data_IF_314856422537
#
_entry.id   IF_314856422537
#
_cell.length_a   1.000
_cell.length_b   1.000
_cell.length_c   1.000
_cell.angle_alpha   90.00
_cell.angle_beta   90.00
_cell.angle_gamma   90.00
#
_symmetry.space_group_name_H-M   'P 1'
#
loop_
_entity.id
_entity.type
_entity.pdbx_description
1 polymer ?
#
# COMPACT_ATOMS: atom_id res chain seq x y z
N UNK A 1 5.24 14.87 -9.84
CA UNK A 1 6.05 13.78 -9.65
C UNK A 1 6.58 13.15 -8.14
N UNK A 2 6.99 13.52 -7.59
CA UNK A 2 6.82 12.97 -6.16
C UNK A 2 6.63 11.67 -5.52
N UNK A 3 4.92 12.13 -5.55
CA UNK A 3 4.08 11.33 -5.34
C UNK A 3 4.13 9.72 -5.83
N UNK A 4 4.15 9.78 -7.50
CA UNK A 4 4.64 8.78 -8.10
C UNK A 4 5.74 7.82 -7.44
N UNK A 5 6.99 8.84 -7.78
CA UNK A 5 8.07 7.83 -6.79
C UNK A 5 8.03 7.78 -5.55
N UNK A 6 7.57 8.07 -4.62
CA UNK A 6 7.00 7.42 -3.42
C UNK A 6 6.20 6.10 -3.69
N UNK A 7 5.11 6.28 -4.71
CA UNK A 7 4.61 5.03 -4.81
C UNK A 7 5.20 3.91 -5.09
N UNK A 8 6.43 4.38 -6.45
CA UNK A 8 7.14 3.29 -7.23
C UNK A 8 7.77 2.25 -6.11
N UNK A 9 8.41 3.71 -4.73
CA UNK A 9 9.50 2.96 -4.22
C UNK A 9 8.64 1.95 -2.77
N UNK A 10 7.38 2.21 -2.97
CA UNK A 10 6.89 1.61 -1.73
C UNK A 10 6.85 -0.08 -2.43
N UNK A 11 6.20 0.21 -3.64
CA UNK A 11 5.56 -1.00 -4.30
C UNK A 11 6.85 -2.08 -4.08
N UNK A 12 8.28 -1.40 -4.78
CA UNK A 12 9.10 -2.27 -5.01
C UNK A 12 9.79 -2.69 -3.47
N UNK A 13 9.75 -2.04 -2.28
CA UNK A 13 10.44 -2.34 -1.29
C UNK A 13 9.01 -3.45 -0.47
N UNK A 14 7.72 -3.47 -1.01
CA UNK A 14 6.58 -4.36 -0.72
C UNK A 14 7.16 -6.00 -0.91
N UNK A 15 7.31 -5.80 -2.39
CA UNK A 15 7.78 -6.54 -3.48
C UNK A 15 8.66 -7.89 -3.26
N UNK A 16 9.66 -6.87 -2.82
CA UNK A 16 11.18 -7.34 -2.11
C UNK A 16 11.16 -8.06 -0.77
N UNK A 17 10.49 -7.60 0.32
CA UNK A 17 10.27 -7.73 1.33
C UNK A 17 9.28 -9.13 1.06
N UNK A 18 8.15 -9.19 0.53
CA UNK A 18 7.12 -10.41 0.19
C UNK A 18 8.27 -11.39 0.13
N UNK A 19 9.41 -11.42 -1.45
CA UNK A 19 9.86 -11.88 -2.09
C UNK A 19 11.15 -12.35 -1.12
N UNK A 20 11.82 -11.99 -0.04
CA UNK A 20 12.66 -12.43 0.65
C UNK A 20 12.19 -13.26 1.93
N UNK A 21 10.69 -13.13 2.45
CA UNK A 21 10.01 -13.66 3.10
C UNK A 21 9.97 -15.04 2.85
N UNK A 22 9.43 -15.29 1.58
CA UNK A 22 9.33 -16.40 0.52
C UNK A 22 10.34 -17.10 0.33
N UNK A 23 11.61 -16.33 0.12
CA UNK A 23 12.66 -16.85 0.31
C UNK A 23 13.18 -17.81 1.20
N UNK A 24 13.40 -17.26 2.28
CA UNK A 24 13.52 -17.48 3.55
C UNK A 24 12.33 -18.95 4.29
N UNK A 25 11.29 -18.83 3.50
CA UNK A 25 10.46 -20.05 3.77
C UNK A 25 10.52 -21.03 3.06
N UNK A 26 11.80 -21.25 2.20
CA UNK A 26 11.90 -22.47 1.47
C UNK A 26 11.14 -23.47 0.97
N UNK A 27 9.98 -22.74 0.68
CA UNK A 27 8.72 -23.15 0.15
C UNK A 27 8.43 -22.14 -1.33
N UNK A 28 9.14 -22.17 -2.35
CA UNK A 28 9.55 -21.13 -3.64
C UNK A 28 7.72 -21.90 -4.21
N UNK A 29 6.62 -21.65 -3.86
CA UNK A 29 5.18 -21.82 -3.82
C UNK A 29 4.73 -20.22 -4.60
N UNK A 30 4.43 -20.44 -5.29
CA UNK A 30 3.80 -19.25 -6.33
C UNK A 30 2.58 -18.48 -5.98
N UNK A 31 1.85 -19.67 -5.45
CA UNK A 31 0.72 -19.59 -5.02
C UNK A 31 0.41 -18.75 -3.13
N UNK A 32 1.69 -18.95 -2.99
CA UNK A 32 1.75 -18.37 -1.45
C UNK A 32 1.99 -17.12 -1.66
N UNK A 33 2.97 -16.66 -2.55
CA UNK A 33 3.80 -15.70 -2.59
C UNK A 33 2.54 -14.32 -3.56
N UNK A 34 2.02 -15.03 -4.34
CA UNK A 34 0.35 -14.60 -4.79
C UNK A 34 -0.68 -14.02 -3.40
N UNK A 35 -0.47 -14.64 -2.50
CA UNK A 35 -1.74 -14.29 -1.72
C UNK A 35 -1.08 -13.71 -0.45
N UNK A 36 0.26 -13.73 -0.38
CA UNK A 36 0.94 -12.57 0.47
C UNK A 36 1.10 -10.97 -0.07
N UNK A 37 1.48 -10.90 -1.14
CA UNK A 37 0.76 -9.84 -2.09
C UNK A 37 -0.53 -9.40 -1.94
N UNK A 38 -1.28 -10.06 -2.04
CA UNK A 38 -2.90 -9.92 -1.76
C UNK A 38 -2.92 -9.00 -0.50
N UNK A 39 -2.66 -10.03 1.02
CA UNK A 39 -2.63 -9.87 2.17
C UNK A 39 -2.40 -8.29 2.40
N UNK A 40 -0.47 -7.81 1.82
CA UNK A 40 0.03 -6.74 2.03
C UNK A 40 -1.11 -5.78 1.12
N UNK A 41 -1.39 -5.82 0.03
CA UNK A 41 -2.00 -4.95 -0.85
C UNK A 41 -3.55 -4.55 -0.01
N UNK A 42 -4.48 -5.94 0.77
CA UNK A 42 -5.20 -5.28 1.55
C UNK A 42 -4.79 -4.56 2.93
N UNK A 43 -4.14 -4.87 3.31
CA UNK A 43 -3.21 -3.78 4.39
C UNK A 43 -3.16 -2.59 4.47
N UNK A 44 -2.50 -2.10 2.78
CA UNK A 44 -2.41 -0.59 2.35
C UNK A 44 -3.49 -0.39 2.15
N UNK A 45 -4.70 -0.73 1.95
CA UNK A 45 -5.86 0.06 1.27
C UNK A 45 -6.81 -0.09 2.85
N UNK A 46 -6.52 -0.95 3.79
CA UNK A 46 -7.01 -0.75 4.95
C UNK A 46 -6.59 0.33 5.53
N UNK A 47 -5.02 0.64 5.59
CA UNK A 47 -4.32 1.99 6.09
C UNK A 47 -4.94 3.23 5.11
N UNK A 48 -4.77 2.91 3.99
CA UNK A 48 -5.59 4.40 3.35
C UNK A 48 -6.89 4.56 3.43
N UNK A 49 -8.04 3.58 3.92
CA UNK A 49 -9.47 3.87 4.82
C UNK A 49 -9.07 4.83 6.07
N UNK A 50 -8.11 4.22 6.87
CA UNK A 50 -7.80 4.63 8.24
C UNK A 50 -7.32 6.34 7.99
N UNK A 51 -6.52 6.30 6.79
CA UNK A 51 -5.80 7.43 6.69
C UNK A 51 -6.49 8.46 6.02
N UNK A 52 -7.56 8.20 5.19
CA UNK A 52 -8.63 8.98 4.48
C UNK A 52 -9.69 8.83 5.10
N UNK A 53 -10.22 8.24 5.81
CA UNK A 53 -11.64 8.09 6.51
C UNK A 53 -11.61 8.98 7.67
N UNK A 54 -10.50 9.15 8.45
CA UNK A 54 -10.23 10.07 9.75
C UNK A 54 -10.40 11.54 8.84
N UNK A 55 -10.52 12.07 7.82
CA UNK A 55 -11.02 13.14 7.44
C UNK A 55 -12.60 13.27 7.33
N UNK A 56 -13.33 12.20 7.70
CA UNK A 56 -14.81 12.48 7.55
C UNK A 56 -15.24 13.31 8.76
N UNK A 57 -14.38 12.82 10.28
CA UNK A 57 -14.58 13.12 11.44
C UNK A 57 -14.29 14.95 11.76
N UNK A 58 -15.22 15.62 11.82
CA UNK A 58 -15.54 17.23 11.97
C UNK A 58 -14.62 17.62 12.84
N UNK A 59 -13.98 16.85 13.67
CA UNK A 59 -13.13 17.27 14.68
C UNK A 59 -11.75 17.50 13.51
N UNK A 60 -11.41 17.57 12.83
CA UNK A 60 -10.28 17.51 11.96
C UNK A 60 -10.22 18.62 10.58
N UNK A 61 -11.70 19.37 10.84
CA UNK A 61 -12.01 20.30 9.68
C UNK A 61 -11.28 21.91 10.13
N UNK A 62 -10.59 21.69 11.81
CA UNK A 62 -10.74 23.05 12.30
C UNK A 62 -8.95 23.39 11.86
N UNK A 63 -8.30 22.51 11.75
CA UNK A 63 -6.68 22.75 11.64
C UNK A 63 -5.81 22.20 10.50
N UNK A 64 -6.67 23.41 9.38
CA UNK A 64 -6.18 23.63 8.17
C UNK A 64 -5.13 24.30 7.46
N UNK A 65 -3.73 23.11 8.55
CA UNK A 65 -2.38 23.49 7.61
C UNK A 65 -1.39 22.15 6.96
N UNK A 66 -2.13 20.78 7.48
CA UNK A 66 -1.89 19.89 7.01
C UNK A 66 -2.28 18.64 6.58
N UNK A 67 -3.33 19.06 5.35
CA UNK A 67 -4.44 18.53 5.04
C UNK A 67 -3.72 18.17 3.99
N UNK A 68 -2.71 19.03 2.96
CA UNK A 68 -2.18 18.52 1.69
C UNK A 68 -0.65 17.53 1.79
N UNK A 69 -0.41 17.43 2.47
CA UNK A 69 0.64 16.04 2.71
C UNK A 69 -0.13 15.00 3.47
N UNK A 70 -1.23 15.37 4.00
CA UNK A 70 -1.85 13.73 4.67
C UNK A 70 -2.85 13.45 3.16
N UNK A 71 -3.73 13.71 2.45
CA UNK A 71 -3.95 13.40 1.53
C UNK A 71 -3.50 12.59 0.15
N UNK A 72 -2.37 13.00 0.11
CA UNK A 72 -1.11 12.52 -0.44
C UNK A 72 -0.76 11.05 -0.36
N UNK A 73 -0.69 10.86 0.82
CA UNK A 73 -0.30 9.64 1.52
C UNK A 73 -1.52 8.91 0.97
N UNK A 74 -2.67 8.79 1.95
CA UNK A 74 -3.65 7.83 1.07
C UNK A 74 -3.76 7.44 0.02
N UNK A 75 -3.27 8.37 -0.97
CA UNK A 75 -3.38 8.23 -2.39
C UNK A 75 -2.45 7.47 -3.37
N UNK A 76 -0.88 7.47 -2.24
CA UNK A 76 0.15 6.40 -2.29
C UNK A 76 -0.10 5.08 -2.40
N UNK A 77 -0.84 4.67 -1.15
CA UNK A 77 -1.71 3.46 -0.46
C UNK A 77 -2.16 3.33 -1.34
N UNK A 78 -3.34 3.52 -1.97
CA UNK A 78 -4.58 3.66 -3.24
C UNK A 78 -3.59 2.63 -4.38
N UNK A 79 -2.71 3.43 -4.73
CA UNK A 79 -2.01 3.24 -5.69
C UNK A 79 -0.93 1.55 -5.67
N UNK A 80 -0.42 1.80 -4.57
CA UNK A 80 0.27 0.88 -3.88
C UNK A 80 -0.66 -1.01 -3.95
N UNK A 81 -1.73 -0.63 -3.54
CA UNK A 81 -2.68 -1.34 -3.29
C UNK A 81 -3.44 -1.61 -4.62
N UNK A 82 -3.18 -1.04 -5.24
CA UNK A 82 -3.80 -1.43 -6.63
C UNK A 82 -2.79 -2.11 -7.77
N UNK A 83 -1.78 -1.76 -7.60
CA UNK A 83 -0.53 -1.80 -8.42
C UNK A 83 -0.35 -3.64 -7.67
N UNK A 84 0.34 -3.66 -6.27
CA UNK A 84 0.27 -5.20 -6.04
C UNK A 84 -1.00 -6.26 -6.27
N UNK A 85 -2.19 -5.43 -6.07
CA UNK A 85 -3.49 -6.54 -6.61
C UNK A 85 -3.20 -6.99 -7.60
N UNK A 86 -2.61 -5.90 -9.00
CA UNK A 86 -2.55 -6.40 -9.87
C UNK A 86 -1.37 -6.80 -10.66
N UNK A 87 -0.28 -7.43 -10.14
CA UNK A 87 0.98 -7.79 -10.22
C UNK A 87 0.22 -9.59 -9.49
N UNK A 88 -0.01 -9.37 -8.23
CA UNK A 88 -1.06 -10.83 -7.73
C UNK A 88 -2.12 -11.31 -8.81
N UNK A 89 -2.62 -10.87 -9.32
CA UNK A 89 -2.69 -11.35 -11.17
C UNK A 89 -2.37 -11.76 -12.43
N UNK A 90 -1.80 -11.31 -12.52
CA UNK A 90 -0.34 -11.52 -13.62
C UNK A 90 0.27 -12.75 -13.34
N UNK A 91 0.58 -12.96 -12.30
CA UNK A 91 1.64 -13.58 -11.46
C UNK A 91 0.54 -15.01 -11.37
#
# INVERSE_FOLDING_TARGET
MRLLTWAIFWIASVILVTGVISFISSSFDWTLWQTQLRMAAGLFFLISLVVGGVLTTDAAYRKRSRAFYREEWSFICIIVTISLFGISLFM
#
